data_IF_479448324020
#
_entry.id   IF_479448324020
#
_cell.length_a   1.000
_cell.length_b   1.000
_cell.length_c   1.000
_cell.angle_alpha   90.00
_cell.angle_beta   90.00
_cell.angle_gamma   90.00
#
_symmetry.space_group_name_H-M   'P 1'
#
loop_
_entity.id
_entity.type
_entity.pdbx_description
1 polymer ?
#
# COMPACT_ATOMS: atom_id res chain seq x y z
N UNK A 1 -7.31 16.40 -14.61
CA UNK A 1 -7.27 14.49 -14.12
C UNK A 1 -7.32 14.16 -15.59
N UNK A 2 -6.74 13.14 -16.00
CA UNK A 2 -6.67 12.53 -17.11
C UNK A 2 -8.15 11.69 -17.26
N UNK A 3 -8.58 11.37 -18.64
CA UNK A 3 -10.02 10.90 -18.97
C UNK A 3 -9.92 9.25 -18.43
N UNK A 4 -8.82 9.03 -18.50
CA UNK A 4 -7.73 7.00 -18.29
C UNK A 4 -8.07 7.36 -16.55
N UNK A 5 -7.67 8.05 -16.13
CA UNK A 5 -7.23 8.16 -14.56
C UNK A 5 -8.71 7.98 -13.95
N UNK A 6 -9.91 8.97 -14.72
CA UNK A 6 -10.93 8.72 -13.80
C UNK A 6 -11.54 7.62 -13.93
N UNK A 7 -11.71 6.94 -15.07
CA UNK A 7 -12.00 5.34 -15.85
C UNK A 7 -11.67 4.19 -14.20
N UNK A 8 -10.53 4.20 -14.43
CA UNK A 8 -9.39 3.49 -13.76
C UNK A 8 -9.79 3.83 -12.23
N UNK A 9 -9.84 4.79 -11.82
CA UNK A 9 -10.51 5.66 -10.42
C UNK A 9 -11.95 4.99 -9.96
N UNK A 10 -12.76 4.99 -11.01
CA UNK A 10 -14.02 4.53 -10.50
C UNK A 10 -14.30 2.93 -10.65
N UNK A 11 -13.43 2.53 -11.49
CA UNK A 11 -12.76 0.75 -11.37
C UNK A 11 -12.55 0.44 -10.50
N UNK A 12 -11.77 0.81 -9.50
CA UNK A 12 -11.30 0.65 -8.39
C UNK A 12 -12.07 1.42 -7.00
N UNK A 13 -13.10 2.34 -7.38
CA UNK A 13 -13.84 2.63 -6.17
C UNK A 13 -15.25 1.75 -6.32
N UNK A 14 -15.23 1.39 -7.26
CA UNK A 14 -16.73 0.20 -7.11
C UNK A 14 -15.87 -1.18 -6.76
N UNK A 15 -14.58 -1.76 -6.88
CA UNK A 15 -14.02 -3.16 -6.32
C UNK A 15 -13.87 -2.82 -4.84
N UNK A 16 -13.70 -1.56 -4.79
CA UNK A 16 -13.21 -1.51 -2.92
C UNK A 16 -14.57 -1.00 -2.25
N UNK A 17 -15.33 -0.09 -3.08
CA UNK A 17 -16.99 -0.51 -2.38
C UNK A 17 -17.75 -1.70 -1.77
N UNK A 18 -17.31 -2.46 -2.83
CA UNK A 18 -18.31 -4.14 -3.24
C UNK A 18 -17.43 -5.04 -1.89
N UNK A 19 -16.06 -4.78 -1.71
CA UNK A 19 -15.21 -5.99 -1.13
C UNK A 19 -14.49 -5.21 0.39
N UNK A 20 -14.23 -3.87 0.72
CA UNK A 20 -13.79 -3.80 1.75
C UNK A 20 -14.91 -3.04 2.56
N UNK A 21 -15.29 -4.08 3.58
CA UNK A 21 -16.03 -3.60 4.56
C UNK A 21 -15.56 -3.58 6.09
N UNK A 22 -16.21 -3.55 7.36
CA UNK A 22 -15.56 -3.43 8.82
C UNK A 22 -15.13 -4.81 8.65
N UNK A 23 -15.33 -5.91 8.71
CA UNK A 23 -15.39 -7.12 9.01
C UNK A 23 -14.11 -7.41 8.43
N UNK A 24 -13.57 -7.15 6.78
CA UNK A 24 -12.31 -7.58 6.38
C UNK A 24 -11.23 -7.22 6.66
N UNK A 25 -11.50 -5.69 7.23
CA UNK A 25 -10.50 -4.56 7.89
C UNK A 25 -10.11 -5.23 9.26
N UNK A 26 -10.61 -5.78 9.87
CA UNK A 26 -10.41 -6.38 11.23
C UNK A 26 -10.20 -7.93 10.97
N UNK A 27 -10.42 -8.76 10.30
CA UNK A 27 -10.17 -10.02 10.02
C UNK A 27 -8.44 -10.60 9.82
N UNK A 28 -8.11 -9.96 8.75
CA UNK A 28 -6.83 -10.00 7.97
C UNK A 28 -6.01 -11.62 7.55
N UNK A 29 -7.66 -12.52 7.52
CA UNK A 29 -7.66 -13.82 7.47
C UNK A 29 -7.08 -14.42 5.86
N UNK A 30 -5.72 -14.68 5.66
CA UNK A 30 -5.58 -14.73 3.96
C UNK A 30 -6.03 -15.74 3.44
N UNK A 31 -7.32 -16.58 3.86
CA UNK A 31 -8.01 -17.28 3.40
C UNK A 31 -9.30 -17.38 3.00
N UNK A 32 -10.26 -16.60 3.86
CA UNK A 32 -11.14 -15.64 3.64
C UNK A 32 -11.69 -15.69 2.74
N UNK A 33 -12.96 -16.25 1.96
CA UNK A 33 -13.18 -15.79 0.84
C UNK A 33 -13.41 -14.49 0.34
N UNK A 34 -13.62 -13.36 1.38
CA UNK A 34 -13.79 -11.78 0.72
C UNK A 34 -12.25 -11.21 0.44
N UNK A 35 -11.76 -11.97 1.15
CA UNK A 35 -9.98 -11.63 1.04
C UNK A 35 -9.95 -12.48 -0.67
N UNK A 36 -10.14 -13.71 -1.28
CA UNK A 36 -9.87 -14.15 -2.21
C UNK A 36 -10.69 -13.14 -3.95
N UNK A 37 -11.74 -13.16 -3.20
CA UNK A 37 -12.12 -11.97 -4.18
C UNK A 37 -12.00 -10.35 -4.57
N UNK A 38 -11.57 -10.00 -2.99
CA UNK A 38 -11.09 -8.61 -3.35
C UNK A 38 -9.54 -9.15 -4.43
N UNK A 39 -8.56 -9.86 -4.16
CA UNK A 39 -7.43 -9.76 -4.68
C UNK A 39 -7.74 -10.33 -6.27
N UNK A 40 -8.41 -11.03 -6.35
CA UNK A 40 -9.07 -11.72 -7.93
C UNK A 40 -9.48 -10.53 -8.74
N UNK A 41 -10.13 -9.94 -8.16
CA UNK A 41 -11.06 -8.48 -8.95
C UNK A 41 -9.92 -7.92 -8.80
N UNK A 42 -8.77 -7.31 -8.04
CA UNK A 42 -7.74 -6.20 -8.40
C UNK A 42 -6.56 -6.56 -9.62
N UNK A 43 -6.31 -7.81 -9.33
CA UNK A 43 -5.41 -8.45 -9.88
C UNK A 43 -5.98 -8.95 -11.82
N UNK A 44 -7.39 -9.10 -11.69
CA UNK A 44 -8.09 -9.35 -13.18
C UNK A 44 -8.20 -7.98 -13.20
N UNK A 45 -8.67 -6.94 -13.27
CA UNK A 45 -8.31 -5.36 -13.32
C UNK A 45 -7.48 -5.09 -13.48
N UNK A 46 -5.78 -5.28 -14.29
CA UNK A 46 -4.58 -5.38 -13.67
C UNK A 46 -4.39 -3.97 -12.93
N UNK A 47 -5.06 -3.46 -12.36
CA UNK A 47 -4.73 -2.41 -11.51
C UNK A 47 -3.15 -1.91 -10.51
N UNK A 48 -2.84 -4.03 -10.32
CA UNK A 48 -1.23 -3.37 -9.98
C UNK A 48 -0.38 -3.44 -10.72
N UNK A 49 -0.83 -3.07 -12.23
CA UNK A 49 0.52 -2.27 -13.19
C UNK A 49 0.32 -1.13 -13.60
N UNK A 50 0.13 -0.53 -13.19
CA UNK A 50 -0.80 0.64 -13.47
C UNK A 50 0.79 1.65 -13.89
N UNK A 51 1.67 1.52 -13.29
CA UNK A 51 2.56 2.19 -13.61
C UNK A 51 3.96 0.94 -14.10
N UNK A 52 3.49 0.19 -14.32
CA UNK A 52 4.33 -1.12 -15.39
C UNK A 52 4.56 0.08 -16.72
N UNK A 53 5.53 -0.29 -17.17
CA UNK A 53 5.55 0.23 -19.10
C UNK A 53 4.71 -0.49 -20.00
N UNK A 54 4.48 -0.20 -20.73
CA UNK A 54 3.48 -0.77 -21.69
C UNK A 54 3.96 -1.67 -22.58
N UNK A 55 5.63 -1.65 -22.61
CA UNK A 55 6.18 -2.54 -23.53
C UNK A 55 6.51 -4.07 -22.40
N UNK A 56 6.12 -4.31 -21.10
CA UNK A 56 5.87 -5.07 -20.24
C UNK A 56 4.64 -5.72 -19.91
N UNK A 57 3.65 -4.71 -20.23
CA UNK A 57 2.03 -5.18 -20.56
C UNK A 57 1.59 -4.52 -19.37
N UNK A 58 1.81 -3.46 -18.73
CA UNK A 58 1.69 -2.06 -18.15
C UNK A 58 0.62 -0.87 -18.84
N UNK A 59 0.51 -0.16 -18.43
CA UNK A 59 -0.53 0.87 -17.93
C UNK A 59 0.49 2.28 -18.54
N UNK A 60 1.87 2.27 -18.30
CA UNK A 60 2.58 3.29 -18.30
C UNK A 60 2.15 4.31 -17.67
N UNK A 61 1.41 4.54 -16.72
CA UNK A 61 0.90 5.72 -15.74
C UNK A 61 2.16 6.20 -15.34
N UNK A 62 2.02 7.71 -15.10
CA UNK A 62 2.85 8.28 -13.97
C UNK A 62 2.56 8.25 -12.49
N UNK A 63 3.59 8.16 -12.08
CA UNK A 63 3.04 8.50 -10.20
C UNK A 63 2.19 9.47 -10.08
N UNK A 64 1.87 10.57 -10.47
CA UNK A 64 1.18 11.30 -10.38
C UNK A 64 -0.08 11.30 -10.96
N UNK A 65 -0.01 10.18 -12.04
CA UNK A 65 -1.66 9.61 -12.28
C UNK A 65 -1.84 8.78 -11.29
N UNK A 66 -1.16 7.86 -10.59
CA UNK A 66 -1.71 7.09 -9.79
C UNK A 66 -2.45 7.92 -8.07
N UNK A 67 -1.85 9.04 -7.95
CA UNK A 67 -2.22 9.23 -6.14
C UNK A 67 -3.49 9.34 -5.99
N UNK A 68 -4.44 9.77 -7.01
CA UNK A 68 -6.06 9.55 -6.33
C UNK A 68 -6.46 7.94 -6.36
N UNK A 69 -5.89 7.28 -6.85
CA UNK A 69 -6.07 5.75 -6.48
C UNK A 69 -5.03 5.31 -5.35
N UNK A 70 -3.95 5.98 -4.67
CA UNK A 70 -3.48 5.88 -3.86
C UNK A 70 -4.55 6.04 -2.27
N UNK A 71 -4.99 7.69 -2.45
CA UNK A 71 -5.71 8.17 -1.76
C UNK A 71 -6.86 7.74 -1.49
N UNK A 72 -8.06 7.26 -2.54
CA UNK A 72 -8.82 6.57 -2.50
C UNK A 72 -8.64 4.80 -1.75
N UNK A 73 -7.67 3.99 -1.73
CA UNK A 73 -7.46 3.24 -1.18
C UNK A 73 -7.03 3.26 0.65
N UNK A 74 -6.65 4.77 0.76
CA UNK A 74 -6.41 4.51 2.04
C UNK A 74 -7.58 5.47 2.73
N UNK A 75 -8.76 5.96 1.79
CA UNK A 75 -9.98 6.18 2.77
C UNK A 75 -11.16 5.04 2.98
N UNK A 76 -10.51 4.00 1.65
CA UNK A 76 -11.09 2.89 2.82
C UNK A 76 -10.90 2.07 3.41
N UNK A 77 -9.53 2.33 3.71
CA UNK A 77 -8.81 1.58 4.83
C UNK A 77 -7.97 0.18 3.97
N UNK A 78 -7.75 -0.17 3.31
CA UNK A 78 -7.83 -0.70 2.35
C UNK A 78 -6.85 -2.09 2.80
N UNK A 79 -6.98 -3.02 3.26
CA UNK A 79 -6.21 -3.93 4.30
C UNK A 79 -5.32 -4.87 3.69
N UNK A 80 -5.15 -4.69 2.32
CA UNK A 80 -4.04 -5.62 1.27
C UNK A 80 -3.19 -4.50 0.71
N UNK A 81 -2.01 -5.49 0.58
CA UNK A 81 -0.40 -5.17 -0.05
C UNK A 81 -0.86 -4.60 -1.95
N UNK A 82 -2.17 -3.83 -1.69
CA UNK A 82 -2.46 -3.35 -3.06
C UNK A 82 -1.61 -2.10 -3.52
N UNK A 83 -1.04 -1.22 -2.42
CA UNK A 83 -0.38 -0.36 -2.98
C UNK A 83 0.96 -0.62 -3.32
N UNK A 84 1.27 -1.80 -2.22
CA UNK A 84 2.89 -2.60 -2.34
C UNK A 84 3.00 -3.13 -3.15
N UNK A 85 1.93 -3.35 -4.17
CA UNK A 85 2.07 -4.49 -5.26
C UNK A 85 2.38 -3.29 -6.41
N UNK A 86 1.54 -2.27 -6.36
CA UNK A 86 1.82 -1.32 -7.63
C UNK A 86 3.30 -0.63 -7.36
N UNK A 87 3.67 -0.32 -6.62
CA UNK A 87 5.16 -0.01 -6.34
C UNK A 87 6.10 -1.04 -6.66
N UNK A 88 5.94 -2.19 -6.43
CA UNK A 88 6.94 -3.50 -6.52
C UNK A 88 7.08 -3.55 -7.76
N UNK A 89 5.87 -3.81 -8.87
CA UNK A 89 5.74 -3.93 -9.78
C UNK A 89 6.13 -2.62 -10.77
N UNK A 90 6.16 -1.27 -10.37
CA UNK A 90 7.00 -0.55 -10.59
C UNK A 90 8.71 -0.63 -11.02
N UNK A 91 9.11 -0.77 -9.57
CA UNK A 91 10.52 -0.99 -9.53
C UNK A 91 10.98 -1.99 -10.26
N UNK A 92 10.10 -3.22 -10.19
CA UNK A 92 10.33 -4.15 -11.68
C UNK A 92 10.31 -3.65 -12.29
N UNK A 93 9.76 -2.88 -13.46
CA UNK A 93 9.75 -2.53 -14.83
C UNK A 93 10.80 -1.63 -15.05
N UNK A 94 11.22 -0.82 -14.18
CA UNK A 94 12.03 0.24 -13.86
C UNK A 94 13.73 -0.77 -14.37
N UNK A 95 13.50 -2.07 -14.05
CA UNK A 95 14.83 -2.99 -14.29
C UNK A 95 15.09 -3.88 -15.18
N UNK A 96 13.32 -2.97 -16.31
CA UNK A 96 13.29 -4.27 -17.23
C UNK A 96 13.24 -5.48 -16.63
N UNK A 97 12.33 -5.99 -15.63
CA UNK A 97 12.09 -7.24 -15.24
C UNK A 97 10.72 -7.46 -15.37
N UNK A 98 9.83 -8.10 -15.49
CA UNK A 98 8.41 -8.61 -16.07
C UNK A 98 7.49 -8.72 -14.84
N UNK A 99 6.62 -7.98 -14.71
CA UNK A 99 5.86 -7.87 -13.52
C UNK A 99 5.31 -9.12 -13.22
N UNK A 100 5.23 -8.85 -11.51
CA UNK A 100 4.25 -10.16 -10.93
C UNK A 100 2.62 -9.78 -11.02
N UNK A 101 2.22 -11.19 -11.70
CA UNK A 101 0.60 -11.27 -10.96
C UNK A 101 0.30 -11.70 -9.98
N UNK A 102 0.83 -11.60 -8.65
CA UNK A 102 0.14 -11.91 -7.79
C UNK A 102 1.05 -10.28 -6.84
N UNK A 103 0.44 -10.35 -5.60
CA UNK A 103 0.23 -9.55 -4.50
C UNK A 103 1.94 -10.01 -3.86
N UNK A 104 2.77 -8.64 -4.16
CA UNK A 104 3.81 -7.95 -3.81
C UNK A 104 3.87 -7.38 -2.59
N UNK A 105 4.84 -7.59 -1.35
CA UNK A 105 4.95 -6.43 -0.80
C UNK A 105 6.28 -6.32 -0.60
N UNK A 106 7.04 -4.67 0.07
CA UNK A 106 8.49 -4.42 -0.22
C UNK A 106 8.53 -3.98 1.43
N UNK A 107 10.10 -4.05 1.43
CA UNK A 107 10.67 -3.13 2.70
C UNK A 107 11.88 -2.84 2.08
N UNK A 108 12.71 -1.23 2.66
CA UNK A 108 13.99 -1.92 2.61
C UNK A 108 14.53 -1.47 4.08
N UNK A 109 14.14 -2.04 5.16
CA UNK A 109 14.48 -2.12 6.22
C UNK A 109 15.21 -3.82 6.80
N UNK A 110 16.52 -3.67 6.45
CA UNK A 110 17.40 -5.62 6.44
C UNK A 110 18.39 -4.95 7.56
N UNK A 111 18.72 -6.07 8.12
CA UNK A 111 19.28 -6.07 9.24
C UNK A 111 20.58 -7.70 8.90
N UNK A 112 21.58 -8.04 9.65
CA UNK A 112 22.22 -8.95 8.78
C UNK A 112 21.91 -10.50 8.24
N UNK A 113 22.27 -9.13 6.85
CA UNK A 113 22.06 -10.11 5.81
C UNK A 113 23.15 -10.50 5.01
N UNK A 114 22.82 -11.62 4.61
CA UNK A 114 24.32 -12.24 3.97
C UNK A 114 23.74 -13.58 2.44
N UNK A 115 24.34 -13.12 1.41
CA UNK A 115 23.77 -14.20 0.28
C UNK A 115 24.98 -14.58 -0.07
N UNK A 116 25.13 -16.02 -0.75
CA UNK A 116 25.60 -17.54 -0.58
C UNK A 116 24.70 -17.57 -2.14
N UNK A 117 25.57 -17.66 -3.66
CA UNK A 117 24.76 -17.77 -4.75
C UNK A 117 23.94 -17.43 -4.87
N UNK A 118 22.72 -18.01 -5.50
CA UNK A 118 21.39 -17.64 -5.68
C UNK A 118 20.54 -17.60 -4.50
N UNK A 119 21.16 -17.52 -3.20
CA UNK A 119 20.23 -17.42 -2.14
C UNK A 119 20.53 -16.04 -0.70
N UNK A 120 19.46 -15.88 -0.30
CA UNK A 120 19.70 -14.91 0.77
C UNK A 120 19.10 -15.28 1.99
N UNK A 121 19.87 -15.03 3.02
CA UNK A 121 19.56 -15.01 4.40
C UNK A 121 19.61 -13.60 5.24
N UNK A 122 18.56 -13.37 6.41
CA UNK A 122 18.72 -11.64 7.05
C UNK A 122 17.47 -11.97 7.36
N UNK A 123 17.47 -10.91 8.18
CA UNK A 123 16.35 -10.26 9.15
C UNK A 123 15.39 -8.99 8.04
N UNK A 124 14.65 -9.05 7.87
CA UNK A 124 14.23 -7.91 7.22
C UNK A 124 12.61 -7.50 7.77
N UNK A 125 12.68 -6.26 8.33
CA UNK A 125 11.95 -5.57 9.26
C UNK A 125 10.36 -5.06 8.61
N UNK A 126 9.42 -5.07 9.64
CA UNK A 126 8.59 -3.65 8.97
C UNK A 126 7.63 -4.55 7.80
N UNK A 127 7.77 -5.21 7.31
CA UNK A 127 6.97 -5.64 6.12
C UNK A 127 5.75 -5.69 6.26
N UNK A 128 5.16 -5.04 5.53
CA UNK A 128 3.90 -4.32 5.24
C UNK A 128 2.63 -5.75 4.75
N UNK A 129 2.51 -6.41 5.05
CA UNK A 129 0.97 -7.36 4.70
C UNK A 129 1.28 -8.54 4.54
N UNK A 130 2.79 -8.62 4.47
CA UNK A 130 3.81 -10.21 4.33
C UNK A 130 2.65 -11.51 4.56
N UNK A 131 1.63 -11.79 5.35
CA UNK A 131 0.49 -12.65 5.27
C UNK A 131 0.31 -13.07 3.89
N UNK A 132 -0.47 -11.63 3.46
CA UNK A 132 -0.99 -11.96 2.32
C UNK A 132 -0.20 -11.33 1.09
N UNK A 133 0.83 -11.30 1.05
CA UNK A 133 1.58 -11.47 -0.56
C UNK A 133 2.68 -12.89 -0.04
N UNK A 134 3.12 -13.22 -1.80
CA UNK A 134 3.84 -14.44 -1.48
C UNK A 134 5.32 -14.25 -2.05
N UNK A 135 5.35 -12.91 -2.31
CA UNK A 135 6.60 -12.44 -2.83
C UNK A 135 7.10 -11.21 -1.94
N UNK A 136 8.50 -11.19 -1.97
CA UNK A 136 9.07 -10.09 -0.91
C UNK A 136 10.05 -9.31 -2.35
N UNK A 137 9.75 -7.91 -2.02
CA UNK A 137 10.96 -7.10 -3.04
C UNK A 137 11.34 -6.20 -1.77
N UNK A 138 13.10 -6.52 -1.68
CA UNK A 138 13.90 -6.01 -1.06
C UNK A 138 14.87 -4.87 -1.27
N UNK A 139 14.96 -3.68 -0.89
CA UNK A 139 16.33 -2.66 -1.01
C UNK A 139 17.24 -3.44 -0.09
N UNK A 140 18.06 -3.15 -0.56
CA UNK A 140 19.21 -3.55 0.40
C UNK A 140 20.47 -3.73 -0.17
N UNK A 141 22.10 -3.48 0.64
CA UNK A 141 22.96 -2.89 0.49
C UNK A 141 23.99 -4.05 0.73
N UNK A 142 24.57 -4.85 -0.23
CA UNK A 142 25.60 -6.15 -0.11
C UNK A 142 27.36 -5.29 -0.66
N UNK A 143 28.18 -5.44 0.27
CA UNK A 143 29.02 -4.83 0.16
C UNK A 143 29.32 -3.34 -0.59
N UNK A 144 28.62 -2.79 -0.08
CA UNK A 144 29.05 -1.20 -0.10
C UNK A 144 28.08 -0.80 -1.76
N UNK A 145 27.42 -1.83 -2.50
CA UNK A 145 26.19 -1.69 -3.79
C UNK A 145 25.01 -2.09 -3.07
N UNK A 146 24.32 -1.20 -3.73
CA UNK A 146 22.69 -1.01 -3.51
C UNK A 146 22.01 -2.48 -4.51
N UNK A 147 21.25 -3.03 -4.25
CA UNK A 147 20.54 -3.82 -5.03
C UNK A 147 18.92 -3.69 -4.49
N UNK A 148 18.12 -4.27 -5.80
CA UNK A 148 16.75 -4.59 -5.43
C UNK A 148 16.60 -6.04 -5.82
N UNK A 149 16.00 -6.32 -4.88
CA UNK A 149 15.98 -8.43 -4.63
C UNK A 149 14.74 -8.82 -4.16
N UNK A 150 13.72 -9.85 -5.53
CA UNK A 150 12.67 -10.52 -5.42
C UNK A 150 12.98 -11.75 -4.94
N UNK A 151 12.28 -12.08 -4.41
CA UNK A 151 12.42 -13.59 -3.56
C UNK A 151 10.90 -14.10 -3.06
N UNK A 152 10.85 -15.54 -2.58
CA UNK A 152 9.56 -15.82 -2.01
C UNK A 152 9.60 -16.06 -0.98
N UNK A 153 8.67 -15.77 -0.17
CA UNK A 153 8.34 -15.60 1.01
C UNK A 153 8.61 -17.14 1.59
N UNK A 154 8.62 -16.94 2.86
CA UNK A 154 9.43 -18.55 3.43
C UNK A 154 10.63 -17.72 4.57
N UNK A 155 10.52 -18.48 5.66
CA UNK A 155 11.35 -18.61 7.16
C UNK A 155 10.46 -18.32 8.02
N UNK A 156 10.93 -17.35 8.78
CA UNK A 156 10.03 -17.09 10.56
C UNK A 156 9.38 -16.09 10.17
N UNK A 157 7.87 -15.84 10.30
CA UNK A 157 7.45 -14.30 10.24
C UNK A 157 6.73 -13.98 11.93
N UNK A 158 7.44 -12.85 12.33
CA UNK A 158 6.91 -12.03 13.41
C UNK A 158 6.06 -10.92 13.37
N UNK A 159 4.51 -11.36 13.84
CA UNK A 159 3.96 -10.13 13.61
C UNK A 159 4.56 -8.88 14.52
N UNK A 160 4.87 -7.73 14.01
CA UNK A 160 4.56 -6.91 14.82
C UNK A 160 3.60 -6.03 15.67
N UNK A 161 3.67 -5.41 16.65
CA UNK A 161 2.30 -4.99 17.80
C UNK A 161 2.83 -3.33 17.13
N UNK A 162 1.51 -2.93 16.32
CA UNK A 162 1.39 -1.36 16.06
C UNK A 162 -0.39 -0.73 16.76
N UNK A 163 -0.27 0.37 16.88
CA UNK A 163 -1.38 1.27 16.94
C UNK A 163 -2.47 0.66 16.05
N UNK A 164 -2.27 1.08 14.45
CA UNK A 164 -3.09 1.33 13.57
C UNK A 164 -3.41 -0.08 13.08
N UNK A 165 -3.05 -1.59 13.73
CA UNK A 165 -3.45 -2.73 13.37
C UNK A 165 -3.28 -2.92 11.52
N UNK A 166 -2.14 -2.14 11.05
CA UNK A 166 -1.82 -2.43 10.09
C UNK A 166 -0.51 -3.48 10.24
N UNK A 167 -1.07 -4.71 9.43
CA UNK A 167 0.13 -5.80 9.58
C UNK A 167 1.26 -5.96 9.21
N UNK A 168 2.39 -5.18 10.37
CA UNK A 168 3.57 -5.68 9.57
C UNK A 168 4.39 -7.06 10.75
N UNK A 169 5.27 -7.35 9.57
CA UNK A 169 5.84 -8.28 10.17
C UNK A 169 7.47 -8.41 9.98
N UNK A 170 7.98 -8.78 11.06
CA UNK A 170 9.74 -8.97 10.34
C UNK A 170 9.78 -10.74 10.17
N UNK A 171 10.87 -11.04 9.39
CA UNK A 171 10.97 -11.99 8.68
C UNK A 171 12.60 -12.32 9.11
N UNK A 172 12.64 -13.77 9.96
CA UNK A 172 13.59 -13.97 9.92
C UNK A 172 13.91 -15.31 8.59
N UNK A 173 15.12 -15.26 7.70
CA UNK A 173 14.90 -15.37 6.49
C UNK A 173 16.23 -16.65 6.54
N UNK A 174 16.35 -18.07 6.05
CA UNK A 174 17.52 -19.02 5.86
C UNK A 174 17.46 -19.46 4.93
N UNK A 175 18.60 -18.67 4.04
CA UNK A 175 18.65 -19.72 2.59
C UNK A 175 17.75 -19.42 1.64
N UNK A 176 16.80 -18.38 1.78
CA UNK A 176 15.58 -17.98 0.74
C UNK A 176 15.81 -17.88 -0.81
N UNK A 177 15.35 -18.67 -1.58
CA UNK A 177 15.26 -18.00 -2.96
C UNK A 177 15.50 -17.09 -3.46
N UNK A 178 16.52 -16.61 -4.33
CA UNK A 178 16.09 -15.23 -4.86
C UNK A 178 15.88 -15.83 -6.26
N UNK A 179 14.48 -15.02 -6.54
CA UNK A 179 13.78 -14.84 -8.12
C UNK A 179 14.95 -13.97 -9.45
N UNK A 180 15.25 -12.75 -9.01
CA UNK A 180 15.60 -11.62 -9.62
C UNK A 180 16.54 -10.57 -8.56
N UNK A 181 17.46 -10.50 -9.01
CA UNK A 181 18.20 -9.52 -8.58
C UNK A 181 19.19 -8.13 -9.20
N UNK A 182 18.80 -7.25 -9.19
CA UNK A 182 19.75 -6.03 -9.62
C UNK A 182 20.27 -5.01 -9.35
N UNK A 183 21.27 -4.70 -9.79
CA UNK A 183 21.66 -3.35 -9.06
C UNK A 183 20.53 -2.22 -9.08
N UNK A 184 20.46 -1.73 -7.68
CA UNK A 184 19.70 -0.41 -7.95
C UNK A 184 20.22 0.45 -9.00
N UNK A 185 19.47 1.10 -9.63
CA UNK A 185 20.13 2.52 -9.90
C UNK A 185 20.04 3.77 -9.36
N UNK A 186 20.80 4.62 -9.90
CA UNK A 186 21.12 5.29 -8.44
C UNK A 186 20.10 6.42 -8.54
N UNK A 187 19.08 7.22 -9.65
CA UNK A 187 17.75 7.53 -9.84
C UNK A 187 16.62 7.31 -9.38
N UNK A 188 16.77 5.91 -8.75
CA UNK A 188 15.65 5.41 -7.85
C UNK A 188 15.87 5.55 -6.29
N UNK A 189 15.20 6.54 -5.86
CA UNK A 189 14.62 6.76 -4.89
C UNK A 189 13.92 5.77 -4.08
N UNK A 190 13.94 4.65 -3.58
CA UNK A 190 13.09 4.12 -2.61
C UNK A 190 12.21 4.33 -1.62
N UNK A 191 13.13 4.66 -0.99
CA UNK A 191 12.91 5.64 0.19
C UNK A 191 12.23 6.64 0.55
N UNK A 192 12.78 7.94 -0.72
CA UNK A 192 11.50 9.01 -1.14
C UNK A 192 10.36 8.76 -1.69
N UNK A 193 10.07 7.49 -2.34
CA UNK A 193 8.91 7.03 -2.74
C UNK A 193 7.91 6.38 -2.21
N UNK A 194 8.79 5.50 -0.57
CA UNK A 194 7.59 5.20 0.46
C UNK A 194 7.20 6.12 1.11
N UNK A 195 8.18 7.16 1.06
CA UNK A 195 7.77 8.26 2.20
C UNK A 195 6.47 8.86 1.20
N UNK A 196 6.74 9.33 0.31
CA UNK A 196 5.83 9.77 -0.29
C UNK A 196 4.10 9.29 -0.40
N UNK A 197 4.18 7.93 -1.04
CA UNK A 197 2.88 7.14 -0.77
C UNK A 197 2.39 6.98 0.42
N UNK A 198 2.98 6.64 1.04
CA UNK A 198 2.82 7.11 3.13
C UNK A 198 2.39 8.85 3.10
N UNK A 199 2.82 9.63 2.88
CA UNK A 199 2.22 10.61 3.01
C UNK A 199 0.76 10.93 2.18
N UNK A 200 0.99 10.65 0.76
CA UNK A 200 -0.65 10.09 -0.02
C UNK A 200 -1.82 9.44 0.67
N UNK A 201 -1.11 8.55 1.38
CA UNK A 201 -2.19 7.46 2.24
C UNK A 201 -2.89 8.15 3.34
N UNK A 202 -1.98 8.99 4.17
CA UNK A 202 -2.07 9.96 5.32
C UNK A 202 -3.13 10.92 5.24
N UNK A 203 -3.11 11.70 4.17
CA UNK A 203 -3.99 12.42 3.11
C UNK A 203 -5.64 11.87 3.21
N UNK A 204 -5.37 10.91 2.31
CA UNK A 204 -6.66 10.48 1.87
C UNK A 204 -7.15 10.05 3.38
N UNK A 205 -6.76 8.91 4.07
CA UNK A 205 -7.42 8.68 5.38
C UNK A 205 -7.81 9.82 6.03
N UNK A 206 -7.23 10.94 6.31
CA UNK A 206 -7.69 12.02 6.81
C UNK A 206 -8.75 12.87 6.06
N UNK A 207 -8.72 13.01 5.25
CA UNK A 207 -10.28 13.21 4.21
C UNK A 207 -11.39 12.97 4.10
N UNK A 208 -11.18 11.01 4.65
CA UNK A 208 -12.29 10.37 5.41
C UNK A 208 -12.76 10.13 6.73
N UNK A 209 -11.58 10.50 7.25
CA UNK A 209 -11.65 11.12 9.13
C UNK A 209 -12.80 12.26 9.21
N UNK A 210 -12.31 13.11 8.35
CA UNK A 210 -12.88 14.87 8.33
C UNK A 210 -14.95 14.52 7.59
N UNK A 211 -14.97 13.13 6.57
CA UNK A 211 -16.06 13.10 5.81
C UNK A 211 -17.12 12.77 6.92
N UNK A 212 -16.25 11.46 7.65
CA UNK A 212 -17.28 10.62 8.76
C UNK A 212 -17.50 11.83 9.87
N UNK A 213 -16.88 12.31 10.56
CA UNK A 213 -17.29 13.27 11.44
C UNK A 213 -18.11 14.49 11.06
N UNK A 214 -18.21 14.97 9.90
CA UNK A 214 -19.64 15.46 9.29
C UNK A 214 -21.00 14.86 9.39
N UNK A 215 -20.52 13.52 8.89
CA UNK A 215 -22.07 12.77 8.11
C UNK A 215 -22.13 12.62 9.86
N UNK A 216 -21.03 12.19 10.80
CA UNK A 216 -22.16 11.74 12.41
C UNK A 216 -22.33 12.88 12.69
N UNK A 217 -21.88 13.93 12.71
CA UNK A 217 -22.21 14.82 13.53
C UNK A 217 -24.26 15.96 12.85
N UNK A 218 -23.90 15.74 11.68
CA UNK A 218 -25.47 15.94 11.01
C UNK A 218 -26.03 15.21 11.25
N UNK A 219 -25.88 13.70 11.67
CA UNK A 219 -27.03 12.78 12.22
C UNK A 219 -27.31 12.87 13.36
N UNK A 220 -26.12 13.05 14.07
CA UNK A 220 -26.25 12.50 15.53
C UNK A 220 -26.83 13.70 16.38
N UNK A 221 -28.58 13.53 17.16
CA UNK A 221 -28.91 14.63 17.71
C UNK A 221 -28.68 14.49 19.58
N UNK A 222 -28.22 14.88 20.14
CA UNK A 222 -28.15 15.72 21.71
C UNK A 222 -29.10 16.84 21.91
N UNK A 223 -29.37 16.92 23.40
CA UNK A 223 -30.02 18.06 23.49
C UNK A 223 -31.28 18.92 22.78
N UNK A 224 -31.87 17.99 22.13
CA UNK A 224 -32.88 18.68 21.51
C UNK A 224 -32.28 18.92 19.67
N UNK A 225 -31.42 19.02 19.21
CA UNK A 225 -30.55 19.13 17.96
C UNK A 225 -29.70 18.29 17.45
N UNK A 226 -28.89 18.66 16.21
CA UNK A 226 -28.14 17.87 15.82
C UNK A 226 -26.83 18.49 16.29
N UNK A 227 -25.63 17.65 16.03
CA UNK A 227 -24.37 18.01 17.20
C UNK A 227 -23.61 18.98 16.47
N UNK A 228 -23.88 18.92 14.48
CA UNK A 228 -23.55 20.08 13.91
C UNK A 228 -24.31 21.65 13.85
N UNK A 229 -24.89 21.35 14.95
CA UNK A 229 -25.25 22.85 15.04
C UNK A 229 -24.85 23.58 16.75
N UNK A 230 -23.81 22.96 17.04
CA UNK A 230 -22.83 23.26 17.98
C UNK A 230 -21.99 23.84 17.77
N UNK A 231 -21.72 25.18 18.27
CA UNK A 231 -20.44 26.32 17.90
C UNK A 231 -19.39 25.53 18.21
N UNK A 232 -19.13 24.84 19.52
CA UNK A 232 -17.67 23.96 19.78
C UNK A 232 -17.49 22.83 18.61
N UNK A 233 -18.63 22.10 18.65
CA UNK A 233 -18.42 20.85 17.22
C UNK A 233 -18.18 21.67 16.21
N UNK A 234 -18.40 23.08 15.48
CA UNK A 234 -18.61 23.81 14.11
C UNK A 234 -16.30 23.85 13.73
N UNK A 235 -16.56 24.40 15.38
CA UNK A 235 -14.86 25.25 15.51
C UNK A 235 -13.74 24.05 15.60
N UNK A 236 -14.99 22.67 16.27
CA UNK A 236 -13.09 21.32 16.17
C UNK A 236 -13.27 20.87 14.53
N UNK A 237 -14.72 20.85 13.80
CA UNK A 237 -15.02 20.39 12.11
C UNK A 237 -14.08 20.99 11.66
N UNK A 238 -14.00 22.59 12.07
CA UNK A 238 -13.07 23.35 10.97
C UNK A 238 -11.82 23.16 11.40
N UNK A 239 -11.44 23.07 12.52
CA UNK A 239 -9.59 22.79 12.76
C UNK A 239 -9.73 21.48 12.10
N UNK A 240 -10.20 20.57 11.42
CA UNK A 240 -9.96 18.82 11.09
C UNK A 240 -9.60 19.64 9.87
N UNK A 241 -11.03 20.56 9.44
CA UNK A 241 -11.39 20.76 7.95
C UNK A 241 -9.39 21.41 7.38
N UNK A 242 -9.23 22.29 8.25
CA UNK A 242 -7.59 23.15 7.70
C UNK A 242 -6.42 22.46 7.81
N UNK A 243 -6.19 21.31 8.65
CA UNK A 243 -5.65 20.36 8.99
C UNK A 243 -5.44 19.36 7.46
N UNK A 244 -6.61 19.08 7.10
CA UNK A 244 -6.75 18.04 6.33
C UNK A 244 -6.13 18.80 4.90
N UNK A 245 -6.58 20.57 4.27
CA UNK A 245 -6.21 21.75 3.53
C UNK A 245 -4.51 21.61 3.89
N UNK A 246 -4.26 21.81 4.81
CA UNK A 246 -2.64 21.70 5.13
C UNK A 246 -1.93 20.28 4.23
N UNK A 247 -2.41 19.08 4.82
CA UNK A 247 -1.96 18.22 4.47
C UNK A 247 -1.82 18.02 2.73
N UNK A 248 -2.93 18.56 1.92
CA UNK A 248 -3.04 18.11 1.06
C UNK A 248 -2.31 19.23 0.22
N UNK A 249 -1.93 20.43 0.62
CA UNK A 249 -0.65 21.28 -0.13
C UNK A 249 0.29 20.36 -0.29
#
# INVERSE_FOLDING_TARGET
MKDEVKIILDICDKILLKNVDHHLRLSLEPNSTQFRTLKDEIISSELTKLLVKEDLGGAGMTLNDIIPIVQLSAQYGTPIPFIETIISNFLLSELNIKPENDFITLTNKTEKKQKKKNKISGNFKSIPYLNLAEKILVETEIKNQKYIILFKKGGKLTLQKNFLSEPKFDLDASELEIISMMEKPEQIDVQNLLINIRSIQSFGAMEKILKLCIEYCSQRKQFGRTLSKFQMIQNHISEIALEVAASGA
#
